data_IF_675387186864
#
_entry.id   IF_675387186864
#
_cell.length_a   1.000
_cell.length_b   1.000
_cell.length_c   1.000
_cell.angle_alpha   90.00
_cell.angle_beta   90.00
_cell.angle_gamma   90.00
#
_symmetry.space_group_name_H-M   'P 1'
#
loop_
_entity.id
_entity.type
_entity.pdbx_description
1 polymer ?
#
# COMPACT_ATOMS: atom_id res chain seq x y z
N UNK A 1 -34.80 -45.35 -9.38
CA UNK A 1 -35.75 -45.33 -8.44
C UNK A 1 -35.03 -44.97 -6.92
N UNK A 2 -34.12 -44.60 -6.95
CA UNK A 2 -33.40 -43.85 -5.74
C UNK A 2 -33.16 -42.59 -5.18
N UNK A 3 -33.70 -41.47 -6.20
CA UNK A 3 -33.63 -40.41 -6.09
C UNK A 3 -34.92 -39.52 -5.84
N UNK A 4 -35.32 -39.81 -5.01
CA UNK A 4 -36.86 -39.36 -4.62
C UNK A 4 -37.23 -39.43 -3.64
N UNK A 5 -36.35 -40.30 -2.35
CA UNK A 5 -36.57 -39.96 -1.20
C UNK A 5 -35.83 -39.35 -0.06
N UNK A 6 -35.03 -37.84 -0.42
CA UNK A 6 -34.43 -37.41 0.18
C UNK A 6 -34.68 -35.91 0.21
N UNK A 7 -36.16 -35.50 -0.30
CA UNK A 7 -36.56 -34.44 0.16
C UNK A 7 -37.12 -34.09 0.85
N UNK A 8 -37.39 -34.71 2.62
CA UNK A 8 -37.96 -34.24 3.34
C UNK A 8 -36.98 -34.58 4.86
N UNK A 9 -35.73 -34.35 4.80
CA UNK A 9 -35.15 -34.35 6.05
C UNK A 9 -34.64 -32.77 6.39
N UNK A 10 -35.15 -32.17 7.70
CA UNK A 10 -35.08 -30.95 8.24
C UNK A 10 -33.70 -29.96 8.33
N UNK A 11 -33.34 -28.87 8.00
CA UNK A 11 -32.04 -28.25 7.48
C UNK A 11 -31.33 -29.06 8.74
N UNK A 12 -31.33 -28.90 9.66
CA UNK A 12 -30.41 -29.56 10.85
C UNK A 12 -29.84 -31.15 10.48
N UNK A 13 -30.30 -31.98 10.01
CA UNK A 13 -29.91 -33.40 9.05
C UNK A 13 -29.14 -32.83 7.56
N UNK A 14 -29.07 -31.97 6.87
CA UNK A 14 -28.36 -31.50 5.71
C UNK A 14 -26.72 -31.71 5.94
N UNK A 15 -26.70 -31.34 7.40
CA UNK A 15 -24.85 -31.91 7.95
C UNK A 15 -24.75 -33.47 7.67
N UNK A 16 -25.90 -34.13 7.43
CA UNK A 16 -25.40 -35.83 6.80
C UNK A 16 -25.48 -35.54 5.08
N UNK A 17 -24.67 -35.28 4.61
CA UNK A 17 -24.87 -35.61 3.11
C UNK A 17 -23.53 -36.26 3.10
N UNK A 18 -23.55 -37.11 1.84
CA UNK A 18 -22.40 -38.44 1.51
C UNK A 18 -21.09 -37.81 1.53
N UNK A 19 -20.83 -36.59 0.51
CA UNK A 19 -19.60 -36.10 0.31
C UNK A 19 -18.99 -35.54 1.28
N UNK A 20 -18.81 -35.22 2.08
CA UNK A 20 -18.49 -33.95 3.12
C UNK A 20 -18.12 -34.84 4.09
N UNK A 21 -17.26 -35.83 4.06
CA UNK A 21 -15.98 -36.39 4.90
C UNK A 21 -16.33 -36.47 6.37
N UNK A 22 -17.13 -35.69 6.93
CA UNK A 22 -17.53 -35.31 8.26
C UNK A 22 -18.04 -36.68 9.16
N UNK A 23 -19.20 -37.27 8.50
CA UNK A 23 -20.12 -37.89 9.24
C UNK A 23 -19.06 -39.00 10.07
N UNK A 24 -18.06 -39.36 9.40
CA UNK A 24 -17.15 -40.62 9.86
C UNK A 24 -16.35 -40.08 11.21
N UNK A 25 -15.97 -39.05 11.04
CA UNK A 25 -14.88 -38.22 11.97
C UNK A 25 -15.67 -38.15 13.09
N UNK A 26 -17.43 -37.34 13.04
CA UNK A 26 -18.39 -36.99 14.36
C UNK A 26 -18.60 -38.55 14.59
N UNK A 27 -18.98 -39.68 13.72
CA UNK A 27 -18.75 -41.36 14.49
C UNK A 27 -17.83 -41.31 15.31
N UNK A 28 -16.29 -41.31 14.88
CA UNK A 28 -15.51 -41.62 15.59
C UNK A 28 -15.39 -40.94 17.30
N UNK A 29 -15.86 -39.36 17.14
CA UNK A 29 -15.94 -39.10 17.96
C UNK A 29 -16.91 -39.15 19.20
N UNK A 30 -18.00 -39.80 18.67
CA UNK A 30 -18.82 -40.25 19.66
C UNK A 30 -18.69 -41.46 20.02
N UNK A 31 -17.74 -42.17 19.19
CA UNK A 31 -17.59 -43.82 19.82
C UNK A 31 -16.37 -43.72 20.76
N UNK A 32 -15.38 -42.98 20.37
CA UNK A 32 -14.68 -42.38 21.42
C UNK A 32 -15.33 -41.81 22.47
N UNK A 33 -16.39 -41.17 23.22
CA UNK A 33 -16.80 -41.08 24.17
C UNK A 33 -17.63 -42.07 24.85
N UNK A 34 -18.24 -42.78 24.00
CA UNK A 34 -18.56 -44.35 24.62
C UNK A 34 -17.57 -45.30 25.26
N UNK A 35 -16.55 -45.43 24.49
CA UNK A 35 -15.12 -46.46 24.86
C UNK A 35 -14.61 -45.86 26.31
N UNK A 36 -14.40 -44.27 26.03
CA UNK A 36 -13.84 -43.27 27.45
C UNK A 36 -14.74 -43.87 28.65
N UNK A 37 -16.31 -43.75 28.49
CA UNK A 37 -17.27 -43.82 29.44
C UNK A 37 -17.18 -44.97 29.86
N UNK A 38 -16.62 -46.27 29.04
CA UNK A 38 -17.19 -47.47 29.56
C UNK A 38 -15.45 -47.64 30.43
N UNK A 39 -14.58 -47.19 29.88
CA UNK A 39 -13.09 -47.44 30.38
C UNK A 39 -13.64 -47.20 32.04
N UNK A 40 -13.82 -45.74 32.27
CA UNK A 40 -14.08 -44.92 33.24
C UNK A 40 -14.72 -45.67 34.14
N UNK A 41 -16.37 -46.32 33.42
CA UNK A 41 -16.86 -47.19 34.79
C UNK A 41 -15.99 -48.41 34.84
N UNK A 42 -15.15 -49.00 34.52
CA UNK A 42 -14.58 -50.43 35.01
C UNK A 42 -13.94 -49.44 35.77
N UNK A 43 -13.02 -48.65 36.18
CA UNK A 43 -12.34 -47.45 37.13
C UNK A 43 -13.39 -47.26 38.47
N UNK A 44 -14.77 -46.97 38.31
CA UNK A 44 -15.41 -46.50 39.38
C UNK A 44 -16.43 -46.95 39.42
N UNK A 45 -17.41 -47.44 40.53
CA UNK A 45 -18.31 -48.05 41.12
C UNK A 45 -19.69 -47.07 40.73
N UNK A 46 -19.33 -46.11 40.24
CA UNK A 46 -21.00 -44.53 39.72
C UNK A 46 -21.46 -45.43 38.44
N UNK A 47 -22.67 -45.22 38.18
CA UNK A 47 -23.62 -45.50 37.16
C UNK A 47 -23.61 -43.58 36.63
N UNK A 48 -23.21 -43.53 35.55
CA UNK A 48 -23.12 -42.31 34.66
C UNK A 48 -24.12 -42.70 33.57
N UNK A 49 -24.48 -43.68 32.58
CA UNK A 49 -25.13 -43.94 31.54
C UNK A 49 -25.94 -45.09 31.66
N UNK A 50 -26.52 -45.59 32.86
CA UNK A 50 -27.01 -47.03 33.30
C UNK A 50 -27.26 -48.19 33.25
N UNK A 51 -28.14 -48.61 32.02
CA UNK A 51 -27.73 -50.21 31.76
C UNK A 51 -27.32 -50.50 30.85
N UNK A 52 -26.26 -49.83 29.94
CA UNK A 52 -25.18 -49.48 29.28
C UNK A 52 -24.46 -49.80 29.49
N UNK A 53 -23.59 -49.40 30.02
CA UNK A 53 -22.53 -49.40 31.30
C UNK A 53 -22.44 -50.21 31.73
N UNK A 54 -23.32 -50.77 33.07
CA UNK A 54 -23.72 -52.18 33.65
C UNK A 54 -23.09 -53.52 32.64
N UNK A 55 -24.05 -53.34 31.48
CA UNK A 55 -23.68 -54.49 30.50
C UNK A 55 -21.96 -54.63 30.08
N UNK A 56 -21.14 -53.49 30.20
CA UNK A 56 -20.19 -53.38 29.18
C UNK A 56 -19.14 -53.74 30.14
N UNK A 57 -20.01 -53.13 31.60
CA UNK A 57 -18.94 -53.40 32.92
C UNK A 57 -18.07 -54.97 33.29
N UNK A 58 -19.77 -55.62 32.76
CA UNK A 58 -19.84 -56.86 33.24
C UNK A 58 -19.34 -57.88 32.23
N UNK A 59 -19.16 -57.72 30.83
CA UNK A 59 -18.59 -58.40 30.34
C UNK A 59 -17.04 -58.07 30.02
N UNK A 60 -16.42 -56.69 30.69
CA UNK A 60 -14.83 -56.85 31.06
C UNK A 60 -14.51 -57.27 32.36
N UNK A 61 -15.05 -57.36 32.92
CA UNK A 61 -15.47 -58.19 34.45
C UNK A 61 -15.28 -59.82 33.48
N UNK A 62 -15.85 -60.19 32.86
CA UNK A 62 -15.90 -61.63 32.49
C UNK A 62 -14.51 -61.98 31.79
N UNK A 63 -14.04 -61.16 31.39
CA UNK A 63 -12.91 -61.57 30.34
C UNK A 63 -11.62 -61.15 31.22
N UNK A 64 -11.47 -60.07 32.75
CA UNK A 64 -9.96 -59.50 32.92
C UNK A 64 -10.34 -60.00 34.38
N UNK A 65 -11.67 -60.66 35.00
CA UNK A 65 -11.59 -60.71 36.59
C UNK A 65 -12.16 -59.41 37.06
N UNK A 66 -12.79 -59.43 37.92
CA UNK A 66 -13.40 -58.45 39.03
C UNK A 66 -12.55 -57.83 40.18
N UNK A 67 -11.57 -58.32 40.06
CA UNK A 67 -10.13 -58.30 40.61
C UNK A 67 -9.46 -56.70 40.55
N UNK A 68 -9.39 -56.02 41.46
CA UNK A 68 -8.85 -54.01 41.28
C UNK A 68 -7.65 -54.41 40.16
N UNK A 69 -6.99 -55.40 40.96
CA UNK A 69 -5.89 -55.21 40.18
C UNK A 69 -5.77 -55.51 38.74
N UNK A 70 -6.55 -55.75 38.17
CA UNK A 70 -6.61 -56.27 36.50
C UNK A 70 -7.54 -55.22 35.95
N UNK A 71 -8.83 -55.26 36.39
CA UNK A 71 -10.07 -54.38 36.49
C UNK A 71 -9.01 -52.53 35.96
N UNK A 72 -8.47 -52.20 36.85
CA UNK A 72 -7.93 -50.88 36.95
C UNK A 72 -7.29 -50.28 35.98
N UNK A 73 -5.60 -50.88 35.70
CA UNK A 73 -5.49 -51.08 34.42
C UNK A 73 -5.18 -51.35 32.90
N UNK A 74 -6.78 -52.29 32.89
CA UNK A 74 -7.44 -52.65 31.55
C UNK A 74 -8.44 -51.14 31.21
N UNK A 75 -9.36 -50.49 32.55
CA UNK A 75 -9.96 -49.57 32.48
C UNK A 75 -9.21 -48.34 31.64
N UNK A 76 -8.30 -47.95 32.29
CA UNK A 76 -7.34 -47.38 31.96
C UNK A 76 -6.75 -47.02 30.91
N UNK A 77 -6.38 -48.38 30.20
CA UNK A 77 -5.91 -48.47 28.86
C UNK A 77 -7.33 -48.25 28.18
N UNK A 78 -8.84 -48.90 28.30
CA UNK A 78 -9.66 -48.71 27.50
C UNK A 78 -9.84 -46.96 27.21
N UNK A 79 -10.06 -46.27 28.42
CA UNK A 79 -10.12 -44.71 28.71
C UNK A 79 -9.31 -44.15 27.57
N UNK A 80 -8.44 -44.51 27.53
CA UNK A 80 -6.93 -44.08 26.71
C UNK A 80 -7.41 -44.14 25.26
N UNK A 81 -8.00 -45.14 24.72
CA UNK A 81 -8.20 -45.31 23.90
C UNK A 81 -9.26 -44.65 22.97
N UNK A 82 -10.50 -44.39 23.91
CA UNK A 82 -11.73 -43.91 24.19
C UNK A 82 -10.96 -42.15 23.81
N UNK A 83 -10.39 -41.73 24.74
CA UNK A 83 -9.75 -40.41 25.06
C UNK A 83 -9.08 -39.96 22.86
N UNK A 84 -8.25 -40.72 22.63
CA UNK A 84 -7.46 -41.00 21.66
C UNK A 84 -8.11 -41.04 20.31
N UNK A 85 -9.31 -41.78 20.03
CA UNK A 85 -10.78 -41.57 19.25
C UNK A 85 -11.49 -40.46 19.43
N UNK A 86 -11.46 -40.27 20.48
CA UNK A 86 -12.06 -38.81 20.43
C UNK A 86 -11.49 -37.36 19.97
N UNK A 87 -10.07 -37.42 20.74
CA UNK A 87 -9.04 -36.10 20.05
C UNK A 87 -9.04 -36.22 18.32
N UNK A 88 -8.86 -37.14 17.51
CA UNK A 88 -8.84 -37.65 16.73
C UNK A 88 -9.72 -37.52 15.87
N UNK A 89 -11.16 -38.01 16.12
CA UNK A 89 -12.35 -38.06 15.63
C UNK A 89 -13.23 -36.30 15.43
N UNK A 90 -12.42 -35.55 16.50
CA UNK A 90 -12.71 -34.13 16.72
C UNK A 90 -12.00 -33.10 15.98
N UNK A 91 -10.48 -33.51 15.64
CA UNK A 91 -9.20 -32.41 14.79
C UNK A 91 -9.58 -32.91 13.59
N UNK A 92 -10.46 -34.56 13.32
CA UNK A 92 -10.25 -34.14 11.64
C UNK A 92 -11.89 -33.88 11.36
N UNK A 93 -13.05 -33.80 12.42
CA UNK A 93 -14.22 -33.14 12.09
C UNK A 93 -14.36 -31.84 11.59
N UNK A 94 -13.64 -30.73 12.77
CA UNK A 94 -12.81 -29.32 12.70
C UNK A 94 -12.15 -29.35 11.27
N UNK A 95 -11.24 -30.06 10.49
CA UNK A 95 -10.64 -30.16 9.12
C UNK A 95 -11.35 -30.02 8.43
N UNK A 96 -12.00 -31.71 8.53
CA UNK A 96 -13.52 -31.53 7.27
C UNK A 96 -14.44 -30.58 7.24
N UNK A 97 -14.81 -29.64 8.27
CA UNK A 97 -15.15 -28.27 8.32
C UNK A 97 -14.78 -27.39 7.35
N UNK A 98 -13.77 -26.89 8.53
CA UNK A 98 -12.61 -25.81 7.83
C UNK A 98 -12.48 -25.85 6.52
N UNK A 99 -12.32 -27.16 5.89
CA UNK A 99 -11.87 -27.30 4.49
C UNK A 99 -13.02 -27.13 3.62
N UNK A 100 -14.30 -27.02 4.02
CA UNK A 100 -15.34 -26.72 3.22
C UNK A 100 -15.62 -25.49 3.13
N UNK A 101 -15.62 -24.71 4.79
CA UNK A 101 -15.77 -23.39 4.95
C UNK A 101 -15.25 -22.59 4.40
N UNK A 102 -13.85 -22.93 4.61
CA UNK A 102 -12.59 -22.37 3.39
C UNK A 102 -12.49 -23.06 2.64
N UNK A 103 -12.79 -22.72 1.30
CA UNK A 103 -12.45 -22.97 -0.06
C UNK A 103 -11.52 -22.17 0.19
N UNK A 104 -10.07 -22.68 -0.86
CA UNK A 104 -8.72 -22.03 -1.00
C UNK A 104 -8.85 -20.09 -1.21
N UNK A 105 -9.85 -19.46 -1.42
CA UNK A 105 -10.20 -18.23 -1.49
C UNK A 105 -10.24 -17.30 -0.12
N UNK A 106 -10.71 -17.69 0.94
CA UNK A 106 -10.42 -17.10 2.01
C UNK A 106 -9.53 -17.34 2.86
N UNK A 107 -8.11 -18.05 2.35
CA UNK A 107 -6.92 -17.92 3.19
C UNK A 107 -6.25 -16.46 2.62
N UNK A 108 -6.88 -15.87 1.47
CA UNK A 108 -6.89 -14.47 1.14
C UNK A 108 -7.77 -13.67 1.51
N UNK A 109 -8.77 -14.24 2.62
CA UNK A 109 -9.64 -13.24 3.29
C UNK A 109 -9.18 -12.56 4.87
N UNK A 110 -8.60 -13.95 5.40
CA UNK A 110 -7.45 -14.09 6.96
C UNK A 110 -6.57 -12.57 6.46
N UNK A 111 -5.95 -13.37 5.25
CA UNK A 111 -4.52 -12.19 5.24
C UNK A 111 -4.97 -10.63 4.34
N UNK A 112 -6.28 -10.39 4.00
CA UNK A 112 -6.77 -9.07 3.67
C UNK A 112 -7.17 -8.43 5.15
N UNK A 113 -7.63 -9.30 6.03
CA UNK A 113 -8.22 -8.70 7.02
C UNK A 113 -6.74 -8.67 8.45
N UNK A 114 -5.90 -9.40 8.22
CA UNK A 114 -4.76 -9.00 8.71
C UNK A 114 -4.11 -7.57 8.63
N UNK A 115 -3.76 -8.17 6.73
CA UNK A 115 -2.69 -6.89 6.15
C UNK A 115 -3.99 -5.29 6.45
N UNK A 116 -4.81 -5.61 6.61
CA UNK A 116 -5.68 -4.50 6.66
C UNK A 116 -5.54 -4.29 8.20
N UNK A 117 -5.74 -4.87 9.46
CA UNK A 117 -5.14 -4.21 10.23
C UNK A 117 -3.77 -3.93 10.61
N UNK A 118 -2.73 -4.29 9.91
CA UNK A 118 -1.27 -4.14 10.01
C UNK A 118 -1.43 -2.87 8.89
N UNK A 119 -1.53 -2.84 8.01
CA UNK A 119 -1.20 -1.46 7.20
C UNK A 119 -2.23 0.08 7.81
N UNK A 120 -2.99 -0.47 8.48
CA UNK A 120 -4.12 0.91 9.72
C UNK A 120 -2.21 1.36 10.59
N UNK A 121 -1.49 -0.09 11.08
CA UNK A 121 -0.73 0.26 12.24
C UNK A 121 0.70 0.79 11.44
N UNK A 122 0.94 1.03 10.16
CA UNK A 122 1.46 1.28 9.56
C UNK A 122 2.62 2.59 9.62
N UNK A 123 3.63 2.89 9.39
CA UNK A 123 4.24 4.58 9.21
C UNK A 123 3.18 5.29 8.22
N UNK A 124 3.48 6.72 8.96
CA UNK A 124 2.81 8.01 8.28
C UNK A 124 3.99 7.88 7.58
N UNK A 125 3.46 8.64 6.31
CA UNK A 125 4.49 8.87 5.21
C UNK A 125 4.08 9.93 4.35
N UNK A 126 4.52 10.97 4.01
CA UNK A 126 4.00 12.28 3.49
C UNK A 126 4.90 12.19 2.19
N UNK A 127 4.21 12.39 0.98
CA UNK A 127 4.81 12.21 -0.83
C UNK A 127 4.23 13.28 -1.04
N UNK A 128 5.81 14.34 -1.39
CA UNK A 128 5.42 15.97 -1.92
C UNK A 128 6.10 15.57 -3.47
N UNK A 129 5.08 16.21 -4.22
CA UNK A 129 5.84 16.36 -6.03
C UNK A 129 4.19 16.45 -6.45
N UNK A 130 4.60 15.87 -7.96
CA UNK A 130 3.88 15.72 -8.59
C UNK A 130 3.54 14.65 -9.94
N UNK A 131 3.30 15.19 -11.35
CA UNK A 131 3.07 13.89 -12.38
C UNK A 131 3.49 12.55 -12.01
N UNK A 132 3.43 11.95 -12.92
CA UNK A 132 3.43 10.27 -13.04
C UNK A 132 4.70 9.49 -12.00
N UNK A 133 5.72 10.07 -11.88
CA UNK A 133 6.80 9.83 -10.91
C UNK A 133 5.83 10.05 -9.51
N UNK A 134 5.44 10.65 -8.75
CA UNK A 134 4.42 10.47 -7.73
C UNK A 134 3.38 9.30 -7.62
N UNK A 135 2.73 9.47 -8.48
CA UNK A 135 1.75 8.64 -8.73
C UNK A 135 2.43 6.93 -8.74
N UNK A 136 3.46 6.75 -9.51
CA UNK A 136 4.29 5.55 -9.06
C UNK A 136 4.67 4.56 -8.04
N UNK A 137 5.13 5.38 -7.50
CA UNK A 137 5.55 5.85 -5.78
C UNK A 137 4.66 5.35 -5.11
N UNK A 138 3.47 6.00 -4.69
CA UNK A 138 2.09 5.98 -4.08
C UNK A 138 1.75 4.41 -4.34
N UNK A 139 1.47 4.06 -5.54
CA UNK A 139 1.11 2.56 -6.16
C UNK A 139 1.86 1.62 -5.13
N UNK A 140 3.23 1.82 -5.24
CA UNK A 140 4.40 0.78 -4.21
C UNK A 140 4.18 0.93 -2.77
N UNK A 141 3.75 2.29 -2.08
CA UNK A 141 4.08 2.64 -0.69
C UNK A 141 2.35 1.91 -0.23
N UNK A 142 1.38 1.99 -1.27
CA UNK A 142 0.01 1.81 -0.43
C UNK A 142 -0.18 0.22 0.10
N UNK A 143 1.03 -0.57 -0.23
CA UNK A 143 1.11 -1.83 0.04
C UNK A 143 1.96 -2.68 1.05
N UNK A 144 2.37 -1.04 1.70
CA UNK A 144 3.49 -1.13 3.03
C UNK A 144 2.50 -0.11 4.46
N UNK A 145 1.66 0.57 3.57
CA UNK A 145 1.06 1.62 4.64
C UNK A 145 -0.49 1.79 4.01
N UNK A 146 -1.30 2.46 4.96
CA UNK A 146 -2.79 3.28 4.81
C UNK A 146 -2.71 4.70 5.35
N UNK A 147 -1.38 5.14 5.92
CA UNK A 147 -1.42 6.29 6.72
C UNK A 147 -0.35 7.27 5.31
N UNK A 148 -0.84 6.94 4.32
CA UNK A 148 -0.02 8.05 3.32
C UNK A 148 -1.33 9.10 2.80
N UNK A 149 0.16 10.39 2.97
CA UNK A 149 -0.49 11.88 2.17
C UNK A 149 0.32 12.29 1.52
N UNK A 150 -0.39 12.50 0.10
CA UNK A 150 0.17 13.24 -1.03
C UNK A 150 0.05 14.87 -1.11
N UNK A 151 0.82 15.35 -1.27
CA UNK A 151 1.01 16.80 -1.20
C UNK A 151 1.50 17.21 -2.54
N UNK A 152 0.78 18.00 -3.84
CA UNK A 152 0.60 18.04 -4.70
C UNK A 152 0.88 19.15 -5.08
N UNK A 153 1.39 19.11 -6.19
CA UNK A 153 1.17 21.06 -6.74
C UNK A 153 -0.27 21.36 -7.63
N UNK A 154 -0.31 22.49 -7.59
CA UNK A 154 -1.79 23.14 -8.27
C UNK A 154 -1.10 24.43 -8.93
N UNK A 155 0.36 24.23 -9.79
CA UNK A 155 0.33 24.80 -10.58
C UNK A 155 0.55 24.83 -12.01
N UNK A 156 0.03 23.50 -12.17
CA UNK A 156 -0.14 23.02 -13.62
C UNK A 156 -0.88 24.23 -14.71
N UNK A 157 -0.49 24.38 -15.64
CA UNK A 157 -1.20 24.76 -16.81
C UNK A 157 -1.75 23.81 -18.13
N UNK A 158 -0.86 23.08 -18.06
CA UNK A 158 -0.83 22.21 -19.22
C UNK A 158 -2.04 21.74 -19.91
N UNK A 159 -2.96 21.01 -21.24
CA UNK A 159 -3.67 20.13 -21.50
C UNK A 159 -4.89 20.24 -20.86
N UNK A 160 -5.47 19.17 -20.47
CA UNK A 160 -7.19 19.17 -20.12
C UNK A 160 -7.06 19.87 -18.76
N UNK A 161 -5.89 19.89 -17.20
CA UNK A 161 -5.55 20.68 -16.23
C UNK A 161 -5.62 22.18 -16.52
N UNK A 162 -4.84 22.62 -17.22
CA UNK A 162 -5.16 23.94 -17.93
C UNK A 162 -6.52 24.75 -18.38
N UNK A 163 -7.14 23.72 -19.46
CA UNK A 163 -8.24 24.11 -19.68
C UNK A 163 -9.21 24.35 -18.64
N UNK A 164 -9.01 23.36 -17.92
CA UNK A 164 -10.67 23.66 -17.00
C UNK A 164 -10.24 24.05 -15.50
N UNK A 165 -8.88 24.59 -15.46
CA UNK A 165 -8.53 26.01 -14.90
C UNK A 165 -8.76 27.22 -15.31
N UNK A 166 -8.75 27.74 -16.50
CA UNK A 166 -8.79 28.84 -17.32
C UNK A 166 -10.06 29.20 -17.66
N UNK A 167 -10.80 27.83 -17.34
CA UNK A 167 -12.32 28.35 -18.29
C UNK A 167 -13.43 28.22 -16.88
N UNK A 168 -13.27 27.59 -15.84
CA UNK A 168 -13.52 27.17 -14.91
C UNK A 168 -13.65 28.06 -13.38
N UNK A 169 -12.07 28.51 -13.22
CA UNK A 169 -11.50 28.63 -12.33
C UNK A 169 -10.78 27.99 -11.28
N UNK A 170 -11.10 26.81 -11.39
CA UNK A 170 -10.47 25.64 -10.61
C UNK A 170 -9.04 25.19 -10.38
N UNK A 171 -8.83 24.87 -9.16
CA UNK A 171 -7.56 24.20 -9.49
C UNK A 171 -7.36 23.12 -10.52
N UNK A 172 -5.59 23.26 -11.01
CA UNK A 172 -5.71 22.01 -11.81
C UNK A 172 -5.94 20.92 -11.57
N UNK A 173 -6.55 19.81 -12.04
CA UNK A 173 -6.82 18.46 -11.59
C UNK A 173 -6.11 17.29 -11.45
N UNK A 174 -5.21 17.28 -12.47
CA UNK A 174 -4.35 16.20 -13.11
C UNK A 174 -3.75 15.56 -11.95
N UNK A 175 -2.84 15.84 -11.74
CA UNK A 175 -1.55 15.31 -10.41
C UNK A 175 -2.33 14.92 -9.29
N UNK A 176 -3.48 15.62 -8.80
CA UNK A 176 -4.43 15.06 -7.55
C UNK A 176 -5.48 13.85 -8.27
N UNK A 177 -6.01 13.89 -9.35
CA UNK A 177 -6.23 12.81 -10.06
C UNK A 177 -5.54 11.75 -9.82
N UNK A 178 -4.50 11.25 -10.88
CA UNK A 178 -3.41 10.76 -10.92
C UNK A 178 -3.20 9.68 -9.25
N UNK A 179 -3.01 11.00 -8.40
CA UNK A 179 -2.50 10.28 -6.94
C UNK A 179 -4.02 9.43 -6.39
N UNK A 180 -5.07 10.16 -7.04
CA UNK A 180 -6.29 9.21 -6.23
C UNK A 180 -6.36 8.17 -6.94
N UNK A 181 -6.23 8.01 -7.66
CA UNK A 181 -6.11 6.55 -8.96
C UNK A 181 -4.99 5.81 -8.12
N UNK A 182 -3.99 6.44 -7.65
CA UNK A 182 -2.73 5.76 -7.41
C UNK A 182 -2.91 4.80 -5.87
N UNK A 183 -3.59 5.79 -5.26
CA UNK A 183 -4.09 5.67 -3.49
C UNK A 183 -5.09 4.43 -3.56
N UNK A 184 -5.95 4.67 -4.40
CA UNK A 184 -7.34 3.71 -4.73
C UNK A 184 -7.02 1.82 -4.07
N UNK A 185 -8.11 1.67 -3.66
CA UNK A 185 -7.94 0.25 -3.15
C UNK A 185 -8.47 -1.03 -4.53
N UNK A 186 -8.48 -0.55 -5.35
CA UNK A 186 -9.24 -1.12 -6.23
C UNK A 186 -8.48 -1.04 -7.45
N UNK A 187 -8.13 -2.59 -7.63
CA UNK A 187 -7.95 -2.86 -9.15
C UNK A 187 -9.12 -2.86 -10.40
N UNK A 188 -10.14 -1.52 -9.64
CA UNK A 188 -11.45 -2.30 -10.74
C UNK A 188 -11.94 -1.11 -12.05
N UNK A 189 -12.53 -1.21 -13.15
CA UNK A 189 -13.15 -0.64 -13.75
C UNK A 189 -13.36 1.00 -13.64
N UNK A 190 -13.15 1.48 -12.10
CA UNK A 190 -12.91 2.98 -12.00
C UNK A 190 -11.39 3.39 -12.38
N UNK A 191 -10.62 2.31 -11.82
CA UNK A 191 -9.32 3.10 -12.66
C UNK A 191 -8.97 3.81 -13.71
N UNK A 192 -9.98 2.48 -14.82
CA UNK A 192 -9.73 2.75 -16.20
C UNK A 192 -10.62 3.84 -16.41
N UNK A 193 -11.55 4.00 -15.68
CA UNK A 193 -12.98 5.50 -16.19
C UNK A 193 -11.98 6.56 -15.61
N UNK A 194 -11.16 6.77 -14.27
CA UNK A 194 -10.64 7.78 -14.39
C UNK A 194 -9.30 8.26 -14.87
N UNK A 195 -9.09 7.53 -15.50
CA UNK A 195 -7.44 7.10 -16.56
C UNK A 195 -8.40 7.64 -18.00
N UNK A 196 -9.79 7.54 -18.25
CA UNK A 196 -9.90 7.99 -19.74
C UNK A 196 -9.85 9.14 -20.29
N UNK A 197 -9.34 9.35 -21.30
CA UNK A 197 -9.26 10.19 -21.83
C UNK A 197 -9.81 10.41 -23.08
N UNK A 198 -10.71 11.70 -23.54
CA UNK A 198 -11.56 11.51 -24.67
C UNK A 198 -10.39 11.65 -25.88
N UNK A 199 -11.24 10.95 -27.08
CA UNK A 199 -10.12 11.13 -28.06
C UNK A 199 -10.43 11.78 -29.55
N UNK A 200 -12.00 11.57 -29.48
CA UNK A 200 -12.73 12.58 -29.74
C UNK A 200 -14.08 13.60 -30.04
N UNK A 201 -14.97 14.17 -30.79
CA UNK A 201 -15.90 15.03 -30.08
C UNK A 201 -15.43 16.49 -29.44
N UNK A 202 -16.60 16.81 -28.97
CA UNK A 202 -16.01 18.61 -27.77
C UNK A 202 -15.04 18.00 -27.07
N UNK A 203 -15.32 16.94 -26.37
CA UNK A 203 -14.43 16.75 -25.18
C UNK A 203 -13.55 16.35 -25.75
N UNK A 204 -12.28 15.84 -26.58
CA UNK A 204 -11.11 15.92 -27.25
C UNK A 204 -10.33 16.15 -26.42
N UNK A 205 -9.32 15.92 -25.74
CA UNK A 205 -8.70 16.02 -25.41
C UNK A 205 -8.56 15.69 -23.30
N UNK A 206 -9.94 16.14 -23.27
CA UNK A 206 -10.06 16.13 -21.51
C UNK A 206 -9.77 14.82 -20.75
N UNK A 207 -9.77 14.53 -19.71
CA UNK A 207 -9.77 13.58 -19.19
C UNK A 207 -11.24 13.49 -18.46
N UNK A 208 -11.71 12.43 -18.08
CA UNK A 208 -12.82 12.03 -17.49
C UNK A 208 -12.66 12.15 -16.16
N UNK A 209 -11.55 11.89 -15.48
CA UNK A 209 -11.45 11.65 -14.09
C UNK A 209 -11.39 13.24 -13.57
N UNK A 210 -11.15 14.30 -14.51
CA UNK A 210 -10.61 15.82 -14.54
C UNK A 210 -12.10 16.24 -14.53
N UNK A 211 -12.83 15.79 -15.50
CA UNK A 211 -14.48 16.24 -15.48
C UNK A 211 -14.93 16.27 -14.41
N UNK A 212 -15.06 14.59 -13.40
CA UNK A 212 -15.43 14.22 -12.22
C UNK A 212 -14.90 15.18 -11.03
N UNK A 213 -14.03 15.05 -11.24
CA UNK A 213 -13.35 16.46 -10.14
C UNK A 213 -13.74 18.10 -10.04
N UNK A 214 -13.56 18.41 -11.92
CA UNK A 214 -14.35 19.67 -11.86
C UNK A 214 -15.72 19.83 -11.13
N UNK A 215 -16.66 18.94 -11.75
CA UNK A 215 -17.80 18.91 -11.22
C UNK A 215 -18.04 18.65 -9.66
N UNK A 216 -17.90 17.62 -8.80
CA UNK A 216 -17.72 18.06 -7.37
C UNK A 216 -17.05 18.89 -6.87
N UNK A 217 -16.04 19.29 -7.67
CA UNK A 217 -15.57 21.06 -6.68
C UNK A 217 -16.74 22.14 -6.78
N UNK A 218 -17.31 21.89 -8.03
CA UNK A 218 -18.46 22.83 -8.66
C UNK A 218 -19.94 22.53 -7.93
N UNK A 219 -20.17 21.20 -7.58
CA UNK A 219 -21.08 20.86 -7.00
C UNK A 219 -21.24 21.18 -5.23
N UNK A 220 -20.11 20.75 -4.47
CA UNK A 220 -19.28 20.67 -2.87
C UNK A 220 -19.07 22.47 -2.64
N UNK A 221 -18.53 23.12 -3.84
CA UNK A 221 -18.43 24.94 -3.57
C UNK A 221 -16.89 24.77 -3.22
N UNK A 222 -15.93 23.97 -2.85
CA UNK A 222 -15.00 23.83 -2.78
C UNK A 222 -14.00 22.80 -3.46
N UNK A 223 -12.55 22.53 -4.07
CA UNK A 223 -12.19 21.55 -4.98
C UNK A 223 -11.93 20.95 -3.60
N UNK A 224 -11.47 21.08 -2.33
CA UNK A 224 -10.93 20.10 -1.38
C UNK A 224 -12.18 19.28 -0.97
N UNK A 225 -13.12 19.67 -0.32
CA UNK A 225 -14.59 18.98 -0.74
C UNK A 225 -14.87 17.93 -1.64
N UNK A 226 -14.25 18.27 -2.91
CA UNK A 226 -14.34 17.45 -4.12
C UNK A 226 -13.38 16.24 -4.49
N UNK A 227 -12.03 16.55 -3.76
CA UNK A 227 -11.09 15.91 -3.71
C UNK A 227 -11.51 14.63 -2.24
N UNK A 228 -12.09 15.16 -1.19
CA UNK A 228 -12.42 13.97 -0.41
C UNK A 228 -13.08 13.46 -0.79
N UNK A 229 -14.86 13.80 -1.32
CA UNK A 229 -15.60 13.12 -1.83
C UNK A 229 -15.39 11.80 -2.77
N UNK A 230 -14.44 12.10 -3.76
CA UNK A 230 -13.89 11.53 -4.83
C UNK A 230 -12.93 10.17 -3.92
N UNK A 231 -12.36 10.50 -3.11
CA UNK A 231 -11.23 9.46 -1.83
C UNK A 231 -12.36 8.60 -0.85
N UNK A 232 -13.54 8.85 -1.03
CA UNK A 232 -14.14 8.32 0.04
C UNK A 232 -15.24 7.44 -0.73
N UNK A 233 -15.56 7.88 -2.42
CA UNK A 233 -16.13 6.82 -3.42
C UNK A 233 -15.09 5.50 -3.41
N UNK A 234 -13.75 5.93 -3.84
CA UNK A 234 -12.84 5.28 -4.04
C UNK A 234 -11.70 4.52 -3.26
N UNK A 235 -12.43 4.51 -1.76
CA UNK A 235 -11.72 3.78 -0.65
C UNK A 235 -10.04 3.90 -0.35
N UNK A 236 -9.62 5.15 -0.70
CA UNK A 236 -8.45 5.39 -0.45
C UNK A 236 -7.33 4.70 0.85
N UNK A 237 -6.63 4.40 0.29
CA UNK A 237 -5.44 3.92 1.17
C UNK A 237 -4.28 5.25 1.99
N UNK A 238 -5.28 6.42 2.13
CA UNK A 238 -4.03 7.49 2.22
C UNK A 238 -5.38 8.98 1.69
N UNK A 239 -4.68 9.92 2.04
CA UNK A 239 -5.30 11.32 1.52
C UNK A 239 -4.50 11.90 0.80
N UNK A 240 -5.05 13.41 -0.26
CA UNK A 240 -4.36 14.09 -0.97
C UNK A 240 -4.73 15.47 -0.93
N UNK A 241 -3.85 15.96 -0.75
CA UNK A 241 -4.20 17.54 -0.57
C UNK A 241 -3.64 18.50 -1.54
N UNK A 242 -3.93 19.54 -2.27
CA UNK A 242 -3.18 20.31 -2.84
C UNK A 242 -2.18 21.03 -1.90
N UNK A 243 -1.30 21.55 -2.54
CA UNK A 243 0.31 22.36 -1.73
C UNK A 243 -0.73 23.17 -1.41
N UNK A 244 -1.39 24.36 -1.77
CA UNK A 244 -2.18 25.49 -1.77
C UNK A 244 -3.50 25.02 -2.29
N UNK A 245 -5.17 26.28 -1.81
CA UNK A 245 -6.21 26.07 -2.30
C UNK A 245 -6.15 27.19 -3.34
N UNK A 246 -4.84 28.07 -3.36
CA UNK A 246 -4.99 29.27 -3.79
C UNK A 246 -4.76 29.15 -5.79
N UNK A 247 -4.81 29.70 -6.51
CA UNK A 247 -4.76 30.06 -7.68
C UNK A 247 -3.13 30.68 -7.48
N UNK A 248 -2.18 29.69 -7.99
CA UNK A 248 -0.95 29.77 -8.12
C UNK A 248 -0.07 29.71 -9.82
N UNK A 249 0.78 30.86 -9.81
CA UNK A 249 1.29 30.36 -11.23
C UNK A 249 3.25 30.05 -11.18
N UNK A 250 3.49 29.44 -11.59
CA UNK A 250 5.05 28.77 -11.56
C UNK A 250 5.69 29.71 -12.13
N UNK A 251 6.25 30.88 -12.04
CA UNK A 251 7.67 31.46 -12.65
C UNK A 251 9.24 31.06 -12.64
N UNK A 252 9.81 31.14 -13.69
CA UNK A 252 10.99 30.44 -13.41
C UNK A 252 12.09 31.63 -13.85
N UNK A 253 12.83 32.29 -13.50
CA UNK A 253 14.09 33.04 -13.72
C UNK A 253 15.05 32.47 -14.62
N UNK A 254 15.35 32.23 -15.74
CA UNK A 254 16.84 31.61 -16.12
C UNK A 254 18.39 32.51 -15.80
N UNK A 255 18.89 32.08 -16.04
CA UNK A 255 20.24 32.09 -15.99
C UNK A 255 20.76 33.99 -16.48
N UNK A 256 20.19 33.77 -17.86
CA UNK A 256 19.99 35.45 -18.46
C UNK A 256 19.69 36.54 -17.90
N UNK A 257 18.27 35.94 -17.11
CA UNK A 257 17.81 36.80 -16.45
C UNK A 257 16.98 37.21 -16.85
N UNK A 258 16.09 36.22 -17.90
CA UNK A 258 14.88 36.18 -18.35
C UNK A 258 13.73 35.31 -17.98
N UNK A 259 12.66 36.03 -17.50
CA UNK A 259 11.72 35.57 -16.69
C UNK A 259 10.44 34.79 -17.66
N UNK A 260 10.29 33.53 -17.18
CA UNK A 260 9.00 32.91 -17.74
C UNK A 260 8.02 32.28 -16.92
N UNK A 261 6.76 32.86 -17.18
CA UNK A 261 5.69 32.45 -16.82
C UNK A 261 4.67 31.42 -17.03
N UNK A 262 4.39 30.49 -16.12
CA UNK A 262 3.22 29.33 -16.21
C UNK A 262 4.02 28.11 -17.03
N UNK A 263 3.72 27.03 -15.79
CA UNK A 263 4.14 25.38 -15.62
C UNK A 263 4.92 25.16 -17.30
N UNK A 264 3.98 25.14 -18.27
CA UNK A 264 4.19 24.33 -19.43
C UNK A 264 5.29 25.19 -19.86
N UNK A 265 4.94 26.36 -20.20
CA UNK A 265 6.10 27.56 -21.07
C UNK A 265 8.29 27.11 -19.97
N UNK A 266 7.77 27.09 -18.85
CA UNK A 266 9.03 26.79 -17.96
C UNK A 266 9.30 25.80 -18.53
N UNK A 267 8.34 24.88 -18.56
CA UNK A 267 8.77 22.87 -19.32
C UNK A 267 9.52 22.94 -20.54
N UNK A 268 9.15 24.00 -21.42
CA UNK A 268 9.35 24.04 -22.69
C UNK A 268 10.73 25.39 -23.06
N UNK A 269 10.91 25.80 -22.07
CA UNK A 269 11.71 26.63 -22.03
C UNK A 269 12.96 26.64 -22.65
N UNK A 270 14.20 27.13 -23.28
CA UNK A 270 15.74 27.17 -23.68
C UNK A 270 16.48 27.73 -22.48
N UNK A 271 17.54 27.14 -21.83
CA UNK A 271 18.29 27.83 -21.16
C UNK A 271 18.02 27.34 -19.58
N UNK A 272 19.56 27.62 -19.02
CA UNK A 272 19.67 26.97 -17.44
C UNK A 272 18.17 27.57 -16.18
N UNK A 273 17.68 27.07 -15.87
CA UNK A 273 17.23 27.69 -14.93
C UNK A 273 17.58 28.19 -13.78
N UNK A 274 17.81 29.47 -13.15
CA UNK A 274 18.25 30.01 -12.20
C UNK A 274 17.90 29.71 -10.80
N UNK A 275 16.16 30.20 -10.52
CA UNK A 275 15.04 29.67 -9.72
C UNK A 275 14.21 29.52 -9.97
N UNK A 276 13.22 28.97 -9.17
CA UNK A 276 11.95 29.53 -9.68
C UNK A 276 11.13 29.91 -8.32
N UNK A 277 9.63 30.48 -8.44
CA UNK A 277 8.69 30.84 -7.52
C UNK A 277 7.38 30.88 -8.17
N UNK A 278 6.43 30.70 -6.69
CA UNK A 278 5.47 31.40 -7.33
C UNK A 278 4.84 32.65 -7.35
N UNK A 279 3.50 32.64 -8.20
CA UNK A 279 2.65 34.02 -8.09
C UNK A 279 1.74 33.69 -7.93
N UNK A 280 0.70 33.96 -6.58
CA UNK A 280 1.20 34.72 -5.63
C UNK A 280 2.33 34.26 -4.65
N UNK A 281 3.50 34.94 -4.17
CA UNK A 281 4.69 34.21 -3.33
C UNK A 281 4.18 34.00 -1.84
N UNK A 282 3.30 34.13 -0.80
CA UNK A 282 2.16 34.70 0.19
C UNK A 282 0.88 33.64 0.30
N UNK A 283 1.53 32.58 -0.98
CA UNK A 283 0.18 31.35 -0.95
C UNK A 283 -0.09 30.44 0.36
N UNK A 284 -1.20 30.04 0.92
CA UNK A 284 -1.41 29.64 1.90
C UNK A 284 -0.97 28.08 1.62
N UNK A 285 -0.81 27.20 2.67
CA UNK A 285 -1.08 25.76 2.50
C UNK A 285 -2.54 25.43 3.25
N UNK A 286 -2.66 24.00 2.50
CA UNK A 286 -3.85 23.53 3.45
C UNK A 286 -3.73 23.25 4.81
N UNK A 287 -4.21 23.41 5.84
CA UNK A 287 -3.95 23.06 7.24
C UNK A 287 -4.21 21.24 7.44
N UNK A 288 -4.49 20.46 6.58
CA UNK A 288 -4.32 18.89 7.09
C UNK A 288 -2.66 18.79 5.86
N UNK A 289 -2.52 19.53 4.94
CA UNK A 289 -0.94 19.27 4.46
C UNK A 289 0.02 19.68 6.05
N UNK A 290 -0.31 20.82 6.35
CA UNK A 290 0.76 20.53 7.56
C UNK A 290 0.58 20.00 8.85
N UNK A 291 -0.90 19.55 9.19
CA UNK A 291 -1.12 18.64 10.08
C UNK A 291 -0.20 17.02 9.64
N UNK A 292 -0.21 16.44 8.52
CA UNK A 292 0.30 15.51 8.01
C UNK A 292 1.74 15.63 8.18
N UNK A 293 2.36 16.61 7.89
CA UNK A 293 3.53 16.55 8.01
C UNK A 293 3.91 17.01 9.71
N UNK A 294 3.23 17.06 10.60
CA UNK A 294 3.54 16.94 11.99
C UNK A 294 3.70 15.73 12.50
N UNK A 295 2.99 14.77 12.27
CA UNK A 295 2.55 13.50 12.68
C UNK A 295 3.46 12.56 11.58
N UNK A 296 4.27 13.10 10.48
CA UNK A 296 5.04 12.30 9.76
C UNK A 296 5.89 11.20 10.46
N UNK A 297 6.25 10.24 10.24
CA UNK A 297 7.32 9.53 10.21
C UNK A 297 8.47 9.45 9.38
N UNK A 298 7.90 9.62 7.49
CA UNK A 298 8.99 9.82 7.13
C UNK A 298 8.11 10.71 6.22
N UNK A 299 9.18 11.71 5.49
CA UNK A 299 8.43 12.69 4.12
C UNK A 299 9.68 12.50 2.77
N UNK A 300 9.03 11.92 1.73
CA UNK A 300 9.44 11.62 0.88
C UNK A 300 9.60 12.90 -0.44
N UNK A 301 10.37 13.55 -0.75
CA UNK A 301 10.05 14.51 -2.21
C UNK A 301 10.51 13.61 -3.27
N UNK A 302 9.43 13.84 -4.24
CA UNK A 302 9.43 13.52 -6.10
C UNK A 302 9.48 11.53 -5.42
N UNK A 303 9.03 10.58 -6.79
CA UNK A 303 10.15 11.07 -7.59
C UNK A 303 8.65 11.96 -8.65
N UNK A 304 9.48 13.24 -9.31
CA UNK A 304 8.67 13.80 -10.75
C UNK A 304 10.23 15.27 -10.97
N UNK A 305 9.62 15.76 -12.33
CA UNK A 305 10.05 17.29 -12.50
C UNK A 305 10.58 17.78 -11.07
N UNK A 306 12.06 17.96 -11.66
CA UNK A 306 12.55 19.19 -9.91
C UNK A 306 11.89 20.74 -10.08
N UNK A 307 12.10 21.03 -11.02
CA UNK A 307 11.25 22.64 -10.96
C UNK A 307 9.61 22.98 -11.10
N UNK A 308 9.27 22.04 -11.71
CA UNK A 308 7.50 21.81 -12.43
C UNK A 308 6.93 21.12 -11.42
N UNK A 309 7.71 20.34 -10.73
CA UNK A 309 7.03 18.85 -9.86
C UNK A 309 7.29 18.92 -8.33
N UNK A 310 8.67 19.22 -8.04
CA UNK A 310 9.30 19.28 -6.40
C UNK A 310 8.67 20.23 -6.27
N UNK A 311 10.05 21.30 -6.50
CA UNK A 311 10.19 22.77 -5.66
C UNK A 311 8.67 23.28 -5.81
N UNK A 312 7.75 23.08 -6.48
CA UNK A 312 6.41 24.43 -6.74
C UNK A 312 5.62 23.76 -5.30
N UNK A 313 5.45 22.54 -4.54
CA UNK A 313 5.35 22.60 -3.64
C UNK A 313 5.98 23.26 -2.24
N UNK A 314 7.09 23.26 -2.32
CA UNK A 314 8.08 23.08 -1.51
C UNK A 314 8.01 24.93 -1.54
N UNK A 315 7.70 25.59 -2.54
CA UNK A 315 7.68 27.15 -2.74
C UNK A 315 6.60 27.77 -1.96
N UNK A 316 5.48 27.05 -1.54
CA UNK A 316 4.93 27.15 -0.32
C UNK A 316 5.62 27.25 0.82
N UNK A 317 5.32 28.52 1.67
CA UNK A 317 6.70 29.06 2.47
C UNK A 317 6.79 28.27 3.80
N UNK A 318 5.12 28.05 4.20
CA UNK A 318 4.86 27.43 5.49
C UNK A 318 4.65 25.75 5.41
N UNK A 319 5.25 25.12 3.73
CA UNK A 319 5.06 23.70 3.92
C UNK A 319 6.60 23.70 4.35
N UNK A 320 7.35 24.02 3.48
CA UNK A 320 8.82 24.10 3.62
C UNK A 320 9.17 24.42 5.56
N UNK A 321 8.52 25.31 5.88
CA UNK A 321 9.29 25.84 7.08
C UNK A 321 8.53 24.58 8.46
N UNK A 322 7.89 24.23 8.05
CA UNK A 322 6.99 22.98 8.70
C UNK A 322 7.81 21.70 8.35
N UNK A 323 8.52 21.26 7.17
CA UNK A 323 9.37 20.69 6.66
C UNK A 323 10.54 20.23 8.03
N UNK A 324 10.88 21.86 7.68
CA UNK A 324 12.55 21.63 8.54
C UNK A 324 12.48 22.19 10.31
N UNK A 325 10.89 22.05 10.64
CA UNK A 325 10.51 21.94 11.92
C UNK A 325 10.42 20.36 12.74
N UNK A 326 10.25 19.72 11.64
CA UNK A 326 9.70 18.53 12.22
C UNK A 326 11.01 17.01 12.35
N UNK A 327 11.02 16.20 13.42
CA UNK A 327 12.06 15.47 13.24
C UNK A 327 11.80 13.93 12.67
N UNK A 328 11.23 14.08 11.27
CA UNK A 328 11.01 12.86 10.21
C UNK A 328 12.13 13.26 9.29
N UNK A 329 12.85 12.48 8.89
CA UNK A 329 13.79 12.25 7.82
C UNK A 329 12.93 12.49 6.58
N UNK A 330 13.82 13.51 5.93
CA UNK A 330 13.50 13.94 4.80
C UNK A 330 14.68 13.18 3.46
N UNK A 331 13.99 12.12 2.95
CA UNK A 331 14.57 11.99 1.68
C UNK A 331 13.99 12.57 0.10
N UNK A 332 14.56 12.59 -0.75
CA UNK A 332 15.16 12.99 -2.25
C UNK A 332 15.11 11.73 -2.70
N UNK A 333 14.08 11.56 -4.32
CA UNK A 333 14.28 10.60 -4.90
C UNK A 333 14.95 11.23 -6.16
N UNK A 334 15.96 11.08 -6.68
CA UNK A 334 16.41 11.94 -7.73
C UNK A 334 15.61 10.95 -8.99
N UNK A 335 15.52 11.93 -10.13
CA UNK A 335 15.61 11.80 -11.28
C UNK A 335 15.62 10.57 -12.30
N UNK A 336 15.69 9.81 -13.13
CA UNK A 336 16.03 9.17 -13.37
C UNK A 336 17.20 9.71 -14.80
N UNK A 337 16.40 10.29 -15.78
CA UNK A 337 16.77 10.95 -16.46
C UNK A 337 17.37 12.62 -16.43
N UNK A 338 17.46 13.14 -17.08
CA UNK A 338 17.77 14.78 -17.06
C UNK A 338 16.30 14.87 -17.87
N UNK A 339 15.58 16.08 -17.93
CA UNK A 339 14.25 16.66 -18.91
C UNK A 339 15.01 18.03 -19.68
N UNK A 340 14.89 18.14 -20.92
CA UNK A 340 15.20 18.81 -21.51
C UNK A 340 14.91 20.49 -21.16
N UNK A 341 15.27 21.44 -21.13
CA UNK A 341 15.04 22.72 -21.01
C UNK A 341 14.89 23.26 -18.77
N UNK A 342 15.05 22.06 -18.36
CA UNK A 342 14.73 21.94 -17.38
C UNK A 342 16.31 21.59 -15.83
N UNK A 343 16.61 20.17 -16.47
CA UNK A 343 17.72 20.10 -16.07
C UNK A 343 18.60 19.32 -16.63
N UNK A 344 18.91 20.03 -18.27
CA UNK A 344 20.07 19.68 -18.30
C UNK A 344 21.24 19.68 -18.34
N UNK A 345 22.27 18.59 -18.00
CA UNK A 345 23.23 17.92 -17.82
C UNK A 345 23.60 18.04 -16.42
N UNK A 346 22.32 17.89 -15.72
CA UNK A 346 22.55 17.70 -13.99
C UNK A 346 22.83 16.58 -13.69
N UNK A 347 23.72 16.55 -12.33
CA UNK A 347 23.90 15.02 -11.33
C UNK A 347 23.49 14.99 -10.73
N UNK A 348 23.62 13.88 -9.62
CA UNK A 348 22.43 13.95 -8.60
C UNK A 348 23.06 15.12 -7.73
N UNK A 349 24.16 15.59 -7.42
CA UNK A 349 24.80 16.60 -6.83
C UNK A 349 24.07 18.33 -7.19
N UNK A 350 23.88 18.52 -8.36
CA UNK A 350 23.02 19.65 -8.82
C UNK A 350 21.75 19.55 -8.30
N UNK A 351 21.01 18.71 -8.75
CA UNK A 351 19.57 18.21 -8.04
C UNK A 351 19.45 18.65 -6.32
N UNK A 352 20.05 17.84 -5.58
CA UNK A 352 20.35 18.18 -4.13
C UNK A 352 20.57 20.12 -3.95
N UNK A 353 21.68 20.77 -4.87
CA UNK A 353 22.08 22.21 -4.48
C UNK A 353 21.05 22.53 -5.04
N UNK A 354 20.02 22.38 -6.00
CA UNK A 354 18.87 23.26 -6.35
C UNK A 354 17.84 23.17 -5.16
N UNK A 355 18.03 22.10 -4.75
CA UNK A 355 16.60 21.74 -3.35
C UNK A 355 17.29 22.89 -2.35
N UNK A 356 18.83 22.95 -1.96
CA UNK A 356 19.32 23.18 -0.99
C UNK A 356 19.35 25.04 -1.13
N UNK A 357 19.13 25.48 -2.67
CA UNK A 357 19.12 26.65 -2.86
C UNK A 357 17.49 27.45 -2.87
N UNK A 358 17.20 26.79 -2.54
CA UNK A 358 15.53 26.89 -2.41
C UNK A 358 14.62 26.58 -1.10
N UNK A 359 15.53 25.74 -0.31
CA UNK A 359 15.04 25.54 0.89
C UNK A 359 15.92 25.76 1.72
N UNK A 360 16.81 25.54 1.73
CA UNK A 360 18.07 26.13 3.06
C UNK A 360 18.88 24.42 2.87
N UNK A 361 20.29 24.80 3.77
CA UNK A 361 21.04 23.67 3.75
C UNK A 361 20.16 23.29 5.10
N UNK A 362 20.50 21.33 5.17
CA UNK A 362 20.05 20.17 5.44
C UNK A 362 18.31 20.31 5.46
N UNK A 363 18.03 20.51 4.58
CA UNK A 363 16.75 20.36 3.80
C UNK A 363 16.36 18.80 3.94
N UNK A 364 17.39 18.24 2.78
CA UNK A 364 17.12 16.71 2.59
C UNK A 364 18.68 15.50 3.52
N UNK A 365 18.24 14.78 4.33
CA UNK A 365 18.67 13.97 4.39
C UNK A 365 19.58 12.84 4.14
N UNK A 366 18.55 12.29 2.96
CA UNK A 366 18.63 11.31 1.94
C UNK A 366 19.02 11.57 0.81
N UNK A 367 19.76 11.73 0.03
CA UNK A 367 19.47 11.33 -1.75
C UNK A 367 19.14 9.90 -2.15
N UNK A 368 18.30 9.53 -2.69
CA UNK A 368 17.81 7.91 -3.45
C UNK A 368 18.01 8.12 -5.25
N UNK A 369 19.38 7.67 -5.77
CA UNK A 369 19.24 7.48 -6.71
C UNK A 369 19.03 6.27 -8.03
N UNK A 370 18.95 6.07 -8.84
CA UNK A 370 19.18 4.96 -10.27
C UNK A 370 20.73 4.34 -10.02
N UNK A 371 21.18 3.37 -9.84
CA UNK A 371 22.49 2.66 -10.55
C UNK A 371 22.17 1.91 -11.43
N UNK A 372 21.29 1.50 -11.63
CA UNK A 372 20.99 0.57 -12.81
C UNK A 372 21.39 0.60 -13.91
N UNK A 373 22.15 -0.30 -14.81
CA UNK A 373 22.56 0.41 -16.34
C UNK A 373 20.95 0.76 -17.05
N UNK A 374 20.49 1.55 -18.04
CA UNK A 374 19.71 1.77 -19.31
C UNK A 374 20.24 0.51 -20.36
N UNK A 375 18.78 0.08 -20.64
CA UNK A 375 19.00 -0.72 -22.15
C UNK A 375 19.57 0.64 -23.24
N UNK A 376 20.49 -0.03 -24.02
CA UNK A 376 20.91 1.21 -25.69
C UNK A 376 19.87 1.59 -25.76
N UNK A 377 19.05 0.38 -26.53
CA UNK A 377 18.22 1.13 -27.48
C UNK A 377 16.75 2.46 -26.84
N UNK A 378 16.86 2.03 -25.69
CA UNK A 378 15.71 3.12 -24.81
C UNK A 378 17.23 4.22 -24.89
N UNK A 379 18.53 3.80 -24.30
CA UNK A 379 18.64 5.33 -24.28
C UNK A 379 18.89 6.63 -25.54
N UNK A 380 19.22 5.46 -26.27
CA UNK A 380 19.40 6.58 -28.16
C UNK A 380 17.96 7.02 -27.84
N UNK A 381 16.89 6.14 -27.79
CA UNK A 381 15.55 7.04 -27.88
C UNK A 381 15.35 8.34 -26.76
N UNK A 382 15.82 8.22 -25.55
CA UNK A 382 15.98 9.67 -24.73
C UNK A 382 17.05 10.69 -25.09
N UNK A 383 18.47 10.12 -25.75
CA UNK A 383 19.34 11.31 -26.51
C UNK A 383 18.57 11.63 -27.62
N UNK A 384 18.01 11.54 -28.05
CA UNK A 384 17.40 11.52 -29.50
C UNK A 384 16.62 12.59 -28.76
N UNK A 385 15.61 13.09 -27.59
CA UNK A 385 14.72 13.81 -26.91
C UNK A 385 15.86 14.78 -25.82
N UNK A 386 17.05 14.90 -26.50
CA UNK A 386 17.96 15.57 -25.31
C UNK A 386 18.23 15.82 -24.00
N UNK A 387 17.15 14.03 -23.33
CA UNK A 387 17.73 13.68 -22.32
C UNK A 387 18.10 12.38 -21.64
N UNK A 388 19.30 12.61 -20.71
CA UNK A 388 20.23 11.45 -20.30
C UNK A 388 20.66 11.23 -19.19
N UNK A 389 20.76 9.97 -18.74
CA UNK A 389 21.04 9.34 -17.48
C UNK A 389 21.73 10.37 -16.61
N UNK A 390 20.79 10.84 -14.89
CA UNK A 390 21.61 11.44 -13.68
C UNK A 390 22.63 10.63 -13.28
N UNK A 391 23.66 10.80 -13.58
CA UNK A 391 24.99 10.96 -13.08
C UNK A 391 25.43 10.89 -11.48
N UNK A 392 25.56 10.37 -10.73
CA UNK A 392 25.45 10.28 -9.14
C UNK A 392 27.37 9.82 -8.96
N UNK A 393 27.22 11.09 -7.60
CA UNK A 393 28.88 10.66 -6.78
C UNK A 393 28.31 10.85 -5.74
N UNK A 394 29.04 9.73 -5.11
CA UNK A 394 28.95 9.63 -3.51
C UNK A 394 29.25 10.96 -2.56
N UNK A 395 30.59 11.19 -2.95
CA UNK A 395 31.52 12.42 -2.31
C UNK A 395 30.84 13.04 -2.57
N UNK A 396 30.46 13.84 -3.79
CA UNK A 396 29.66 15.41 -4.07
C UNK A 396 28.21 15.43 -3.29
N UNK A 397 27.94 14.09 -3.30
CA UNK A 397 26.50 14.17 -2.40
C UNK A 397 26.76 14.59 -1.01
N UNK A 398 27.29 13.64 -0.42
CA UNK A 398 27.92 13.61 1.21
C UNK A 398 28.46 15.34 1.58
N UNK A 399 29.43 15.97 0.48
CA UNK A 399 29.64 16.98 0.76
C UNK A 399 28.99 18.12 0.85
N UNK A 400 27.39 17.77 -0.01
CA UNK A 400 26.23 18.54 0.31
C UNK A 400 25.45 18.08 1.52
N UNK A 401 25.88 17.56 2.59
CA UNK A 401 25.70 17.03 4.02
C UNK A 401 24.08 16.06 3.95
N UNK A 402 23.55 15.54 2.60
CA UNK A 402 22.78 14.51 2.82
C UNK A 402 23.58 12.75 2.24
N UNK A 403 23.02 11.78 2.71
CA UNK A 403 23.86 10.39 2.46
C UNK A 403 22.66 10.19 1.11
N UNK A 404 23.81 9.46 0.85
CA UNK A 404 23.65 8.96 -1.03
C UNK A 404 23.63 7.61 -0.84
N UNK A 405 22.50 7.32 -1.25
CA UNK A 405 22.00 5.56 -1.56
C UNK A 405 21.73 5.79 -2.62
N UNK A 406 22.34 4.21 -2.84
CA UNK A 406 21.84 4.17 -4.73
C UNK A 406 21.41 2.80 -4.89
N UNK A 407 20.51 2.13 -5.59
CA UNK A 407 19.80 0.43 -5.79
C UNK A 407 19.26 0.68 -7.10
N UNK A 408 18.93 -0.53 -7.69
CA UNK A 408 18.27 -0.83 -8.71
C UNK A 408 16.95 -0.35 -8.94
N UNK A 409 16.13 0.59 -9.34
CA UNK A 409 15.21 1.13 -9.49
C UNK A 409 14.51 1.11 -10.82
N UNK A 410 14.67 0.79 -11.90
CA UNK A 410 14.47 1.17 -12.92
C UNK A 410 12.86 -0.38 -13.76
N UNK A 411 12.06 0.56 -14.01
CA UNK A 411 11.09 -0.76 -14.43
C UNK A 411 11.30 -0.71 -15.39
N UNK A 412 10.73 -2.00 -15.59
CA UNK A 412 10.70 -2.91 -17.41
C UNK A 412 10.14 -2.20 -17.97
N UNK A 413 10.29 -1.89 -19.27
CA UNK A 413 8.88 -1.11 -20.13
C UNK A 413 9.63 -0.53 -21.04
N UNK A 414 8.77 0.14 -22.18
CA UNK A 414 9.24 1.34 -23.10
C UNK A 414 9.44 2.58 -23.23
N UNK A 415 9.47 3.01 -21.38
CA UNK A 415 9.58 4.07 -20.47
C UNK A 415 10.25 3.84 -19.65
N UNK A 416 11.48 4.91 -18.91
CA UNK A 416 12.27 4.66 -17.66
C UNK A 416 11.53 5.39 -16.73
N UNK A 417 11.20 4.38 -16.08
CA UNK A 417 10.26 4.65 -14.45
C UNK A 417 10.76 4.34 -13.80
N UNK A 418 10.69 4.72 -12.51
CA UNK A 418 11.14 3.92 -11.12
C UNK A 418 10.13 2.89 -10.94
N UNK A 419 10.69 1.68 -10.87
CA UNK A 419 10.14 0.73 -10.19
C UNK A 419 9.17 1.26 -8.63
N UNK A 420 8.03 0.89 -8.71
CA UNK A 420 6.84 0.98 -7.73
C UNK A 420 7.60 0.13 -6.57
N UNK A 421 7.83 -1.02 -6.39
CA UNK A 421 7.90 -2.08 -5.42
C UNK A 421 8.94 -1.62 -4.99
N UNK A 422 10.11 -1.85 -5.70
CA UNK A 422 11.42 -1.91 -5.60
C UNK A 422 11.98 -0.06 -4.51
N UNK A 423 11.42 0.92 -5.27
CA UNK A 423 11.34 2.01 -4.54
C UNK A 423 11.04 2.17 -3.19
N UNK A 424 9.32 1.91 -2.77
CA UNK A 424 8.77 1.48 -1.99
C UNK A 424 9.23 0.84 -0.79
N UNK A 425 10.17 -0.77 -1.10
CA UNK A 425 11.12 -1.18 -0.16
C UNK A 425 12.25 -0.45 0.34
N UNK A 426 12.95 -0.33 -0.57
CA UNK A 426 14.24 0.78 -0.22
C UNK A 426 13.62 1.63 0.66
N UNK A 427 12.91 2.46 0.21
CA UNK A 427 12.38 3.72 1.31
C UNK A 427 11.86 3.31 2.51
N UNK A 428 11.31 2.12 2.57
CA UNK A 428 10.55 1.71 4.10
C UNK A 428 11.68 0.68 4.61
N UNK A 429 12.87 0.38 3.96
CA UNK A 429 13.94 -0.09 4.64
C UNK A 429 15.05 1.24 5.12
N UNK A 430 14.91 2.73 4.49
CA UNK A 430 15.59 3.45 4.98
C UNK A 430 15.19 4.16 6.06
N UNK A 431 13.59 4.20 6.42
CA UNK A 431 12.60 4.52 7.55
C UNK A 431 13.13 3.82 8.54
N UNK A 432 13.17 2.18 8.59
CA UNK A 432 13.40 1.50 10.00
C UNK A 432 15.16 1.80 10.22
N UNK A 433 15.70 2.57 8.95
CA UNK A 433 17.51 2.57 9.49
C UNK A 433 17.77 3.61 9.97
N UNK A 434 16.66 4.93 9.70
CA UNK A 434 16.99 6.15 10.39
C UNK A 434 16.16 6.78 11.27
N UNK A 435 15.12 6.13 11.21
CA UNK A 435 14.11 6.00 12.80
C UNK A 435 13.84 4.96 13.32
N UNK A 436 14.90 4.06 13.81
CA UNK A 436 14.36 2.94 14.70
C UNK A 436 13.42 2.87 15.18
N UNK A 437 12.01 2.28 14.87
CA UNK A 437 10.97 2.67 15.94
C UNK A 437 10.59 1.22 16.51
N UNK A 438 10.85 1.53 17.75
CA UNK A 438 11.31 0.46 19.26
C UNK A 438 10.22 -0.54 19.13
N UNK A 439 9.05 -0.36 18.92
CA UNK A 439 7.73 -1.72 18.75
C UNK A 439 7.69 -1.98 17.86
N UNK A 440 7.81 -1.68 16.14
CA UNK A 440 7.35 -1.80 15.43
C UNK A 440 8.66 -2.56 14.27
N UNK A 441 9.60 -3.40 14.98
CA UNK A 441 10.46 -4.20 14.36
C UNK A 441 9.66 -5.57 14.03
N UNK A 442 8.83 -6.06 14.85
CA UNK A 442 7.88 -6.99 14.25
C UNK A 442 7.12 -6.88 13.20
N UNK A 443 6.67 -5.90 12.58
CA UNK A 443 6.35 -5.69 11.49
C UNK A 443 6.59 -5.53 9.98
N UNK A 444 8.19 -5.59 10.11
CA UNK A 444 8.93 -5.86 8.80
C UNK A 444 9.41 -7.25 8.40
N UNK A 445 9.46 -7.95 9.94
CA UNK A 445 10.04 -9.77 9.79
C UNK A 445 8.61 -10.77 9.54
N UNK A 446 7.46 -9.94 9.60
CA UNK A 446 6.17 -10.43 9.78
C UNK A 446 5.54 -10.32 7.68
N UNK A 447 6.45 -8.98 7.30
CA UNK A 447 5.61 -9.00 5.98
C UNK A 447 7.30 -9.65 4.90
N UNK A 448 8.57 -9.20 5.52
CA UNK A 448 9.07 -9.75 4.85
C UNK A 448 9.25 -11.57 4.81
N UNK A 449 8.44 -12.59 6.01
CA UNK A 449 8.95 -13.34 5.74
C UNK A 449 7.46 -13.90 5.10
N UNK A 450 6.27 -13.56 5.09
CA UNK A 450 5.22 -13.29 4.31
C UNK A 450 5.44 -13.46 2.97
N UNK A 451 6.48 -12.36 2.44
CA UNK A 451 7.18 -12.73 0.59
C UNK A 451 8.07 -13.67 0.56
N UNK A 452 8.68 -14.07 1.43
CA UNK A 452 9.14 -15.53 1.45
C UNK A 452 8.70 -16.40 1.43
N UNK A 453 7.49 -16.63 1.52
CA UNK A 453 6.61 -17.88 2.10
C UNK A 453 6.04 -17.74 0.62
N UNK A 454 5.74 -16.80 -0.56
CA UNK A 454 5.41 -16.74 -1.54
C UNK A 454 6.06 -16.58 -2.90
N UNK A 455 7.06 -16.49 -2.83
CA UNK A 455 8.56 -16.86 -3.55
C UNK A 455 9.20 -18.24 -3.28
N UNK A 456 8.76 -19.32 -2.36
CA UNK A 456 9.00 -20.33 -2.04
C UNK A 456 7.61 -21.31 -2.31
N UNK A 457 6.69 -20.60 -2.61
CA UNK A 457 5.56 -21.94 -3.40
C UNK A 457 5.21 -21.53 -4.89
#
# INVERSE_FOLDING_TARGET
MKVKLIKSLPRSLKWLYPNLGVKRWFLLAVLGVFIFAAGFSVMNDGIALGYLELQFREGIYRLTGSAPRTAVPMGLFISALGAGAMVIGFKRMLHSIISVLLPDEEARIVDVMYSRQHLRRGPKIVVIGGGTGLSTLLRGLKNYTRNLTAIVTVADDGGSSGKLRSEMGILPPGDIRNCLVALSDTENIMEKLFSYRFDTGTLKGHSLGNLVLAGMADTFGDFKKGIEHVGEVFALRGSVYPSTMEQVVLTAELADGTIVKGETQVRDTQGRIKRVYLEPEDCQPVPEALRALEEADLIVLGPGSLYTSVLPNLLVKELKEKIQEVDAPCIYVCNIMTEPGETDQFQVSDHLQSLMDHCGAGFVDVVVANKQGIPEELLKRYEEEGSYPVQGNRDSVEWLGAKYVEADLLQEGDTLRHHSDRLARLLIRLLFSLKPMGERIALVDSYLLNQKLREES
#
